data_IF_523883363856
#
_entry.id   IF_523883363856
#
_cell.length_a   1.000
_cell.length_b   1.000
_cell.length_c   1.000
_cell.angle_alpha   90.00
_cell.angle_beta   90.00
_cell.angle_gamma   90.00
#
_symmetry.space_group_name_H-M   'P 1'
#
loop_
_entity.id
_entity.type
_entity.pdbx_description
1 polymer ?
#
# COMPACT_ATOMS: atom_id res chain seq x y z
N UNK A 1 -20.64 8.98 -18.78
CA UNK A 1 -19.27 10.14 -17.93
C UNK A 1 -20.23 11.13 -16.70
N UNK A 2 -20.07 10.40 -15.78
CA UNK A 2 -20.41 11.26 -14.10
C UNK A 2 -19.20 12.58 -14.10
N UNK A 3 -19.52 13.30 -14.71
CA UNK A 3 -19.20 14.34 -14.58
C UNK A 3 -18.89 15.04 -13.32
N UNK A 4 -17.48 14.66 -12.10
CA UNK A 4 -17.84 14.95 -10.30
C UNK A 4 -17.89 16.33 -10.95
N UNK A 5 -18.54 17.21 -11.04
CA UNK A 5 -18.51 18.53 -10.65
C UNK A 5 -18.06 18.82 -8.74
N UNK A 6 -17.21 19.38 -8.72
CA UNK A 6 -16.80 19.18 -6.94
C UNK A 6 -17.31 20.84 -6.63
N UNK A 7 -18.01 21.13 -5.42
CA UNK A 7 -18.66 22.21 -4.71
C UNK A 7 -17.56 22.52 -3.42
N UNK A 8 -16.79 23.27 -4.14
CA UNK A 8 -15.77 24.05 -3.17
C UNK A 8 -16.37 25.35 -2.24
N UNK A 9 -17.48 25.70 -3.12
CA UNK A 9 -17.93 27.21 -2.22
C UNK A 9 -18.63 26.97 -0.87
N UNK A 10 -18.45 25.87 -0.41
CA UNK A 10 -19.37 25.45 1.16
C UNK A 10 -17.88 25.87 2.38
N UNK A 11 -16.50 25.85 1.59
CA UNK A 11 -15.30 25.93 2.51
C UNK A 11 -13.89 26.67 1.81
N UNK A 12 -14.33 27.92 1.41
CA UNK A 12 -13.33 28.46 0.58
C UNK A 12 -11.68 28.66 1.83
N UNK A 13 -11.88 28.93 2.83
CA UNK A 13 -10.72 28.78 4.05
C UNK A 13 -9.83 27.67 3.71
N UNK A 14 -10.16 26.16 4.38
CA UNK A 14 -9.82 25.06 4.07
C UNK A 14 -9.09 24.92 3.18
N UNK A 15 -10.01 24.76 1.91
CA UNK A 15 -9.09 25.10 0.54
C UNK A 15 -7.53 25.64 0.70
N UNK A 16 -7.72 26.45 0.45
CA UNK A 16 -7.00 27.79 0.47
C UNK A 16 -5.39 27.32 1.36
N UNK A 17 -5.82 26.99 2.59
CA UNK A 17 -4.90 26.05 4.07
C UNK A 17 -4.18 25.49 2.94
N UNK A 18 -5.12 24.25 2.42
CA UNK A 18 -4.51 23.03 1.81
C UNK A 18 -3.49 23.36 0.31
N UNK A 19 -4.18 24.17 -0.18
CA UNK A 19 -3.11 24.68 -1.57
C UNK A 19 -1.95 25.38 -0.80
N UNK A 20 -1.95 26.26 0.37
CA UNK A 20 -0.30 26.75 1.04
C UNK A 20 -0.04 25.74 1.63
N UNK A 21 -0.16 24.30 2.02
CA UNK A 21 0.04 23.19 2.43
C UNK A 21 0.72 22.31 0.81
N UNK A 22 0.25 22.28 0.24
CA UNK A 22 0.87 21.38 -1.00
C UNK A 22 1.92 22.41 -1.78
N UNK A 23 1.80 23.29 -2.38
CA UNK A 23 2.66 24.43 -2.84
C UNK A 23 3.79 24.93 -1.56
N UNK A 24 3.46 24.81 -0.33
CA UNK A 24 4.91 24.86 0.56
C UNK A 24 5.71 23.47 0.63
N UNK A 25 4.72 22.38 0.18
CA UNK A 25 5.78 21.05 0.26
C UNK A 25 6.51 21.08 -0.67
N UNK A 26 5.87 20.98 -2.02
CA UNK A 26 6.70 21.45 -3.37
C UNK A 26 7.52 22.20 -3.44
N UNK A 27 7.26 22.92 -2.97
CA UNK A 27 8.59 24.20 -3.03
C UNK A 27 9.71 23.87 -1.90
N UNK A 28 9.43 23.00 -1.06
CA UNK A 28 10.66 22.21 -0.14
C UNK A 28 11.13 21.04 -0.20
N UNK A 29 10.33 20.38 -1.98
CA UNK A 29 11.09 19.33 -2.14
C UNK A 29 10.61 18.55 -1.77
N UNK A 30 9.82 18.38 -0.76
CA UNK A 30 9.42 16.90 0.01
C UNK A 30 8.29 16.37 -1.71
N UNK A 31 8.20 16.80 -2.33
CA UNK A 31 7.79 15.62 -3.75
C UNK A 31 7.38 16.57 -4.89
N UNK A 32 8.07 16.24 -6.21
CA UNK A 32 7.53 17.26 -7.21
C UNK A 32 5.72 17.36 -7.31
N UNK A 33 5.49 16.45 -7.35
CA UNK A 33 3.62 17.09 -7.17
C UNK A 33 2.63 15.96 -6.39
N UNK A 34 1.32 16.12 -6.40
CA UNK A 34 0.70 14.88 -5.43
C UNK A 34 -0.50 15.22 -6.47
N UNK A 35 -1.01 14.00 -5.92
CA UNK A 35 -2.87 13.85 -6.31
C UNK A 35 -3.16 13.65 -5.00
N UNK A 36 -4.43 13.60 -5.12
CA UNK A 36 -5.15 13.83 -3.29
C UNK A 36 -6.70 13.56 -4.00
N UNK A 37 -7.04 12.32 -3.20
CA UNK A 37 -8.93 12.29 -2.75
C UNK A 37 -9.11 12.23 -1.82
N UNK A 38 -10.23 13.06 -1.52
CA UNK A 38 -10.88 12.81 -0.71
C UNK A 38 -12.55 12.63 -0.49
N UNK A 39 -12.85 11.52 -0.04
CA UNK A 39 -14.35 11.61 -0.18
C UNK A 39 -15.22 10.42 1.07
N UNK A 40 -16.41 10.68 0.77
CA UNK A 40 -17.39 9.96 2.15
C UNK A 40 -18.72 8.97 1.14
N UNK A 41 -18.27 7.97 1.63
CA UNK A 41 -18.79 7.05 1.39
C UNK A 41 -18.79 7.09 -0.96
N UNK A 42 -19.82 7.18 -1.43
CA UNK A 42 -19.76 7.42 -2.41
C UNK A 42 -19.14 9.11 -3.37
N UNK A 43 -19.60 9.83 -2.13
CA UNK A 43 -19.27 11.64 -2.50
C UNK A 43 -17.89 11.24 -2.72
N UNK A 44 -17.67 11.94 -3.96
CA UNK A 44 -16.34 12.91 -3.98
C UNK A 44 -16.26 13.84 -3.34
N UNK A 45 -15.46 14.50 -2.24
CA UNK A 45 -15.56 15.78 -1.97
C UNK A 45 -14.78 16.47 -2.46
N UNK A 46 -13.09 15.63 -2.42
CA UNK A 46 -11.75 16.32 -3.56
C UNK A 46 -11.44 15.72 -4.22
N UNK A 47 -10.93 15.61 -5.59
CA UNK A 47 -9.88 14.89 -6.49
C UNK A 47 -9.20 15.68 -7.16
N UNK A 48 -7.81 16.65 -6.89
CA UNK A 48 -7.08 17.35 -7.80
C UNK A 48 -5.76 16.86 -7.69
N UNK A 49 -5.10 17.22 -8.57
CA UNK A 49 -3.65 17.43 -8.83
C UNK A 49 -2.59 18.37 -8.64
N UNK A 50 -1.97 18.69 -8.31
CA UNK A 50 -0.83 19.69 -7.88
C UNK A 50 0.88 19.30 -8.54
N UNK A 51 1.13 20.11 -8.98
CA UNK A 51 3.15 20.15 -9.36
C UNK A 51 2.98 19.26 -10.70
N UNK A 52 4.32 18.64 -10.73
CA UNK A 52 4.62 18.00 -12.08
C UNK A 52 5.40 16.66 -11.70
N UNK A 53 5.13 15.61 -12.63
CA UNK A 53 5.63 14.43 -12.44
C UNK A 53 7.62 14.29 -12.26
N UNK A 54 7.86 14.91 -11.95
CA UNK A 54 9.35 15.68 -11.70
C UNK A 54 9.69 16.79 -11.62
N UNK A 55 11.19 17.09 -10.51
CA UNK A 55 11.04 18.45 -10.03
C UNK A 55 12.03 19.23 -11.01
N UNK A 56 12.49 18.36 -12.28
CA UNK A 56 13.41 19.13 -13.49
C UNK A 56 12.12 19.45 -14.59
N UNK A 57 11.45 20.73 -14.68
CA UNK A 57 11.13 21.08 -16.33
C UNK A 57 10.15 19.54 -16.51
N UNK A 58 9.35 19.42 -16.04
CA UNK A 58 8.24 18.01 -16.33
C UNK A 58 6.72 18.44 -16.64
N UNK A 59 6.17 17.31 -17.14
CA UNK A 59 4.85 17.64 -17.46
C UNK A 59 4.06 17.42 -16.06
N UNK A 60 2.48 18.15 -16.29
CA UNK A 60 2.18 18.51 -15.11
C UNK A 60 1.42 17.34 -14.48
N UNK A 61 1.24 17.12 -13.22
CA UNK A 61 0.26 15.91 -12.41
C UNK A 61 -0.78 16.18 -12.61
N UNK A 62 -1.41 14.54 -13.19
CA UNK A 62 -2.32 14.77 -13.61
C UNK A 62 -3.41 13.79 -13.10
N UNK A 63 -5.13 13.97 -13.19
CA UNK A 63 -5.84 13.23 -12.49
C UNK A 63 -6.01 11.64 -12.65
N UNK A 64 -5.38 11.30 -14.15
CA UNK A 64 -5.11 10.29 -14.27
C UNK A 64 -3.48 9.43 -14.37
N UNK A 65 -2.90 10.29 -13.73
CA UNK A 65 -1.28 9.63 -13.34
C UNK A 65 -1.56 8.43 -12.98
N UNK A 66 -0.26 7.65 -13.39
CA UNK A 66 0.01 6.68 -12.64
C UNK A 66 0.95 6.33 -11.65
N UNK A 67 1.05 5.73 -10.16
CA UNK A 67 2.05 5.83 -9.77
C UNK A 67 2.29 4.18 -8.77
N UNK A 68 3.47 3.84 -8.83
CA UNK A 68 4.42 3.26 -8.36
C UNK A 68 3.72 3.20 -6.65
N UNK A 69 2.86 2.54 -6.55
CA UNK A 69 1.83 2.55 -5.21
C UNK A 69 2.86 1.74 -3.55
N UNK A 70 4.17 1.01 -4.33
CA UNK A 70 5.10 0.41 -3.54
C UNK A 70 3.77 -0.81 -2.22
N UNK A 71 4.19 -0.06 -1.11
CA UNK A 71 3.80 -1.15 -0.36
C UNK A 71 1.88 -1.25 -0.38
N UNK A 72 1.14 -0.42 -0.62
CA UNK A 72 -0.03 -0.24 -1.25
C UNK A 72 -0.48 -1.81 -1.72
N UNK A 73 0.20 -2.37 -2.43
CA UNK A 73 0.68 -3.96 -2.93
C UNK A 73 0.01 -4.86 -2.09
N UNK A 74 0.55 -5.02 -0.48
CA UNK A 74 0.16 -5.68 0.90
C UNK A 74 -1.42 -6.38 0.76
N UNK A 75 -2.20 -4.57 1.12
CA UNK A 75 -3.12 -4.71 1.28
C UNK A 75 -4.02 -5.11 -0.08
N UNK A 76 -3.75 -3.97 -1.02
CA UNK A 76 -4.56 -4.30 -2.47
C UNK A 76 -4.98 -5.45 -2.53
N UNK A 77 -3.46 -6.22 -2.93
CA UNK A 77 -2.94 -7.26 -3.78
C UNK A 77 -3.15 -8.68 -2.60
N UNK A 78 -2.05 -8.59 -2.11
CA UNK A 78 -1.46 -9.76 -0.99
C UNK A 78 -2.97 -10.16 -0.51
N UNK A 79 -2.92 -9.38 0.94
CA UNK A 79 -3.95 -9.74 1.56
C UNK A 79 -5.34 -9.93 1.06
N UNK A 80 -6.34 -8.92 -0.03
CA UNK A 80 -7.30 -9.32 -0.89
C UNK A 80 -7.04 -10.71 -1.35
N UNK A 81 -5.84 -11.89 -1.72
CA UNK A 81 -5.88 -12.20 -2.52
C UNK A 81 -5.97 -13.78 -1.58
N UNK A 82 -4.98 -13.47 -0.59
CA UNK A 82 -5.13 -14.33 0.60
C UNK A 82 -6.68 -14.70 1.43
N UNK A 83 -7.48 -13.64 1.10
CA UNK A 83 -8.39 -13.85 2.00
C UNK A 83 -10.23 -14.55 1.04
N UNK A 84 -9.27 -14.21 -0.52
CA UNK A 84 -10.29 -14.74 -1.51
C UNK A 84 -10.38 -16.52 -1.83
N UNK A 85 -8.70 -16.79 -1.57
CA UNK A 85 -8.38 -17.89 -1.22
C UNK A 85 -8.88 -18.79 0.05
N UNK A 86 -8.97 -18.48 1.20
CA UNK A 86 -9.38 -18.76 2.17
C UNK A 86 -10.78 -18.85 2.20
N UNK A 87 -11.95 -17.98 1.88
CA UNK A 87 -13.15 -18.13 1.24
C UNK A 87 -13.20 -19.28 0.37
N UNK A 88 -12.39 -20.10 -0.35
CA UNK A 88 -13.10 -20.86 -1.04
C UNK A 88 -12.15 -22.24 -0.10
N UNK A 89 -11.53 -22.10 0.50
CA UNK A 89 -11.29 -23.42 1.75
C UNK A 89 -9.58 -24.13 1.11
N UNK A 90 -9.25 -23.17 -0.12
CA UNK A 90 -7.56 -23.07 -0.38
C UNK A 90 -6.82 -23.00 0.36
N UNK A 91 -7.14 -22.42 2.00
CA UNK A 91 -5.84 -21.72 2.79
C UNK A 91 -6.66 -21.52 4.29
N UNK A 92 -6.34 -21.46 4.86
CA UNK A 92 -6.34 -20.84 6.45
C UNK A 92 -5.58 -19.97 7.03
N UNK A 93 -5.69 -18.95 7.50
CA UNK A 93 -4.97 -17.82 8.43
C UNK A 93 -4.12 -18.92 9.19
N UNK A 94 -4.32 -19.77 10.00
CA UNK A 94 -4.20 -20.64 11.02
C UNK A 94 -2.83 -21.47 10.04
N UNK A 95 -2.88 -22.03 9.13
CA UNK A 95 -1.66 -22.34 8.49
C UNK A 95 -0.34 -22.47 8.66
N UNK A 96 0.28 -23.20 8.46
CA UNK A 96 1.39 -22.73 8.92
C UNK A 96 2.07 -22.76 7.21
N UNK A 97 3.32 -21.71 7.13
CA UNK A 97 4.00 -21.82 5.92
C UNK A 97 4.33 -22.78 5.29
N UNK A 98 5.24 -23.31 5.97
CA UNK A 98 5.32 -24.77 5.69
C UNK A 98 4.49 -25.54 5.28
N UNK A 99 3.52 -25.81 5.47
CA UNK A 99 2.48 -26.71 4.68
C UNK A 99 2.44 -26.47 3.17
N UNK A 100 2.62 -24.85 2.64
CA UNK A 100 2.11 -24.23 1.66
C UNK A 100 3.88 -24.30 0.20
N UNK A 101 5.30 -23.89 1.62
CA UNK A 101 6.25 -23.87 0.97
C UNK A 101 7.13 -24.53 2.11
N UNK A 102 7.48 -25.71 1.51
CA UNK A 102 7.89 -27.23 2.30
C UNK A 102 9.37 -26.83 2.86
N UNK A 103 10.20 -25.55 1.72
CA UNK A 103 11.54 -25.38 1.88
C UNK A 103 11.44 -24.22 3.05
N UNK A 104 10.32 -23.60 3.51
CA UNK A 104 10.37 -22.54 4.51
C UNK A 104 10.92 -23.25 5.67
N UNK A 105 11.83 -23.42 5.91
CA UNK A 105 12.52 -24.36 6.85
C UNK A 105 13.63 -23.82 8.11
N UNK A 106 14.10 -23.79 9.09
CA UNK A 106 15.08 -23.37 9.96
C UNK A 106 14.56 -22.32 11.48
N UNK A 107 14.84 -22.45 12.25
CA UNK A 107 14.99 -22.34 13.66
C UNK A 107 13.69 -21.65 13.70
N UNK A 108 12.57 -22.08 14.53
CA UNK A 108 11.31 -21.71 14.44
C UNK A 108 10.32 -21.39 13.61
N UNK A 109 10.89 -21.43 12.39
CA UNK A 109 9.95 -21.06 10.99
C UNK A 109 8.91 -22.20 11.19
N UNK A 110 8.63 -23.39 11.87
CA UNK A 110 7.74 -24.03 11.63
C UNK A 110 6.72 -23.83 12.57
N UNK A 111 6.76 -22.46 13.50
CA UNK A 111 5.63 -22.32 14.06
C UNK A 111 5.11 -21.14 13.17
N UNK A 112 5.39 -20.50 12.15
CA UNK A 112 5.01 -19.31 11.71
C UNK A 112 3.76 -19.26 10.39
N UNK A 113 2.57 -18.97 10.94
CA UNK A 113 1.26 -18.87 9.87
C UNK A 113 1.13 -17.77 9.36
N UNK A 114 0.17 -18.21 8.21
CA UNK A 114 -0.15 -16.80 6.93
C UNK A 114 -0.37 -15.75 8.03
N UNK A 115 -1.45 -16.10 8.87
CA UNK A 115 -1.88 -14.70 10.16
C UNK A 115 -0.55 -14.43 10.62
N UNK A 116 0.73 -14.73 10.65
CA UNK A 116 2.12 -14.09 11.21
C UNK A 116 2.85 -13.00 10.41
N UNK A 117 2.65 -13.46 9.57
CA UNK A 117 3.39 -12.99 8.35
C UNK A 117 2.25 -11.43 7.41
N UNK A 118 1.29 -11.72 7.72
CA UNK A 118 -0.10 -10.44 7.48
C UNK A 118 -0.46 -9.86 8.83
N UNK A 119 0.14 -9.99 9.93
CA UNK A 119 0.37 -8.82 11.05
C UNK A 119 1.70 -8.66 11.33
N UNK A 120 2.82 -9.05 10.80
CA UNK A 120 3.73 -8.17 11.03
C UNK A 120 4.80 -8.93 12.53
N UNK A 121 4.28 -9.99 13.15
CA UNK A 121 4.80 -10.44 13.97
C UNK A 121 5.34 -12.10 13.66
N UNK A 122 5.84 -12.58 12.65
CA UNK A 122 6.22 -13.43 12.28
C UNK A 122 7.80 -14.00 13.02
N UNK A 123 8.24 -12.59 13.24
CA UNK A 123 9.97 -12.57 13.65
C UNK A 123 11.09 -12.65 12.25
N UNK A 124 10.32 -12.65 11.83
CA UNK A 124 11.17 -12.28 9.72
C UNK A 124 12.03 -10.92 9.95
N UNK A 125 12.61 -10.49 9.48
CA UNK A 125 13.32 -9.15 9.56
C UNK A 125 12.73 -8.41 8.76
N UNK A 126 12.97 -6.85 9.10
CA UNK A 126 12.15 -5.77 8.58
C UNK A 126 12.41 -6.20 6.75
N UNK A 127 13.53 -5.99 6.56
CA UNK A 127 14.19 -6.28 5.33
C UNK A 127 15.10 -6.87 5.01
N UNK A 128 15.75 -7.63 3.95
CA UNK A 128 17.15 -8.01 3.46
C UNK A 128 17.26 -7.61 1.79
N UNK A 129 18.91 -7.90 1.93
CA UNK A 129 19.21 -8.18 0.65
C UNK A 129 18.67 -9.06 -0.13
N UNK A 130 18.01 -9.46 -1.17
CA UNK A 130 17.61 -10.27 -2.02
C UNK A 130 17.72 -10.10 -3.73
N UNK A 131 18.03 -8.93 -3.86
CA UNK A 131 18.50 -8.81 -5.63
C UNK A 131 20.44 -8.84 -5.82
N UNK A 132 20.52 -8.20 -4.97
CA UNK A 132 22.24 -8.05 -5.12
C UNK A 132 22.95 -9.53 -5.61
N UNK A 133 23.72 -9.49 -6.68
CA UNK A 133 24.08 -10.97 -7.46
C UNK A 133 23.17 -11.79 -7.03
N UNK A 134 21.82 -11.96 -7.41
CA UNK A 134 21.22 -13.03 -8.32
C UNK A 134 21.30 -13.25 -9.52
N UNK A 135 21.32 -14.07 -10.22
CA UNK A 135 21.43 -14.09 -11.61
C UNK A 135 19.85 -14.92 -11.71
N UNK A 136 19.28 -15.11 -11.14
CA UNK A 136 17.55 -15.61 -11.53
C UNK A 136 16.43 -15.20 -10.10
N UNK A 137 15.53 -15.29 -10.78
CA UNK A 137 14.49 -15.29 -9.54
C UNK A 137 14.47 -16.50 -8.58
N UNK A 138 14.56 -17.34 -8.93
CA UNK A 138 15.17 -18.34 -8.49
C UNK A 138 15.78 -18.50 -7.26
N UNK A 139 16.51 -17.76 -7.59
CA UNK A 139 17.91 -17.94 -6.49
C UNK A 139 17.35 -16.53 -5.66
N UNK A 140 16.74 -15.61 -5.87
CA UNK A 140 16.18 -14.88 -4.92
C UNK A 140 14.85 -15.07 -4.38
N UNK A 141 14.28 -15.98 -4.48
CA UNK A 141 13.53 -17.06 -3.99
C UNK A 141 14.21 -18.04 -2.45
N UNK A 142 15.07 -18.48 -2.90
CA UNK A 142 15.55 -19.48 -1.94
C UNK A 142 16.75 -18.69 -1.59
N UNK A 143 17.17 -17.10 -1.54
CA UNK A 143 17.44 -16.24 -0.40
C UNK A 143 16.43 -16.30 1.06
N UNK A 144 15.68 -15.83 0.21
CA UNK A 144 13.98 -15.08 0.87
C UNK A 144 13.61 -16.32 1.81
N UNK A 145 13.53 -18.04 1.38
CA UNK A 145 13.28 -18.74 2.05
C UNK A 145 14.32 -19.05 3.19
N UNK A 146 15.30 -18.98 2.93
CA UNK A 146 16.49 -18.87 3.90
C UNK A 146 17.11 -17.89 4.85
N UNK A 147 16.15 -16.69 5.37
CA UNK A 147 16.45 -15.21 5.85
C UNK A 147 15.90 -16.28 7.44
N UNK A 148 17.25 -15.84 8.18
CA UNK A 148 17.15 -16.59 9.49
C UNK A 148 15.88 -15.58 10.51
N UNK A 149 14.87 -15.83 11.20
CA UNK A 149 14.45 -14.97 12.45
C UNK A 149 15.41 -14.17 12.87
N UNK A 150 15.12 -13.19 13.62
CA UNK A 150 15.19 -11.78 14.46
C UNK A 150 15.29 -12.20 16.28
N UNK A 151 13.64 -12.87 15.43
CA UNK A 151 12.78 -12.88 17.13
C UNK A 151 11.74 -14.26 16.97
N UNK A 152 11.46 -14.93 17.99
CA UNK A 152 10.25 -15.62 17.78
C UNK A 152 9.32 -15.22 17.61
N UNK A 153 8.12 -16.24 16.58
CA UNK A 153 6.48 -16.03 15.76
C UNK A 153 6.05 -15.05 17.37
N UNK A 154 5.62 -14.39 16.65
CA UNK A 154 4.42 -13.96 18.03
C UNK A 154 5.34 -12.55 18.80
N UNK A 155 6.57 -12.44 19.05
CA UNK A 155 7.17 -12.12 19.94
C UNK A 155 6.51 -10.29 19.84
N UNK A 156 7.47 -9.85 18.63
CA UNK A 156 7.25 -8.53 18.64
C UNK A 156 6.51 -8.20 17.04
N UNK A 157 6.03 -6.92 16.87
CA UNK A 157 5.31 -6.69 15.83
C UNK A 157 6.61 -5.96 15.03
N UNK A 158 7.54 -6.08 14.08
CA UNK A 158 8.08 -5.64 12.91
C UNK A 158 7.59 -5.83 11.05
N UNK A 159 7.32 -4.54 10.84
CA UNK A 159 7.05 -4.68 9.77
C UNK A 159 7.76 -5.02 8.77
N UNK A 160 7.54 -6.24 7.95
CA UNK A 160 8.76 -6.54 7.41
C UNK A 160 7.79 -6.89 6.09
N UNK A 161 8.87 -6.26 4.65
CA UNK A 161 8.69 -6.70 3.34
C UNK A 161 8.64 -8.53 3.61
N UNK A 162 9.55 -9.19 3.56
CA UNK A 162 9.94 -10.07 3.54
C UNK A 162 8.62 -11.52 3.99
N UNK A 163 7.87 -11.14 4.96
CA UNK A 163 6.67 -11.86 5.38
C UNK A 163 5.61 -11.78 3.93
N UNK A 164 5.75 -10.61 3.12
CA UNK A 164 4.55 -10.32 1.77
C UNK A 164 5.38 -11.04 1.15
N UNK A 165 6.28 -10.96 0.63
CA UNK A 165 7.40 -11.73 -0.33
C UNK A 165 6.93 -13.44 -0.07
N UNK A 166 6.93 -14.26 1.05
CA UNK A 166 6.68 -15.15 1.33
C UNK A 166 5.22 -15.36 0.71
N UNK A 167 4.57 -14.66 1.29
CA UNK A 167 3.02 -14.88 1.28
C UNK A 167 2.79 -14.58 -0.45
N UNK A 168 3.05 -13.84 -1.42
CA UNK A 168 3.38 -13.77 -2.95
C UNK A 168 3.95 -15.23 -3.31
N UNK A 169 4.48 -15.90 -2.56
CA UNK A 169 4.94 -17.04 -3.23
C UNK A 169 3.81 -18.37 -3.12
N UNK A 170 3.70 -18.55 -1.60
CA UNK A 170 2.50 -19.49 -0.79
C UNK A 170 1.47 -19.13 -1.78
N UNK A 171 0.98 -17.84 -2.35
CA UNK A 171 -0.82 -17.65 -3.87
C UNK A 171 -0.13 -18.13 -4.80
N UNK A 172 1.34 -17.97 -5.48
CA UNK A 172 1.66 -18.47 -6.40
C UNK A 172 1.73 -19.71 -6.84
N UNK A 173 2.58 -20.77 -5.25
CA UNK A 173 1.93 -21.99 -5.43
C UNK A 173 0.99 -22.94 -5.10
N UNK A 174 -0.04 -22.05 -4.67
CA UNK A 174 -1.76 -22.75 -4.58
C UNK A 174 -2.04 -22.95 -5.98
N UNK A 175 -1.86 -21.63 -6.27
CA UNK A 175 -2.77 -21.54 -7.70
C UNK A 175 -1.98 -21.49 -8.95
N UNK A 176 -0.58 -21.98 -9.02
CA UNK A 176 0.30 -22.21 -10.45
C UNK A 176 0.22 -20.97 -11.23
N UNK A 177 -0.17 -19.56 -10.77
CA UNK A 177 -0.64 -18.36 -11.15
C UNK A 177 0.43 -17.40 -10.80
N UNK A 178 1.12 -16.23 -11.78
CA UNK A 178 1.69 -15.22 -11.36
C UNK A 178 0.71 -14.57 -10.48
N UNK A 179 1.20 -13.24 -9.87
CA UNK A 179 0.54 -12.67 -8.46
C UNK A 179 -0.09 -11.35 -9.45
N UNK A 180 0.60 -10.66 -10.72
CA UNK A 180 0.07 -9.63 -11.82
C UNK A 180 -0.99 -10.90 -12.16
N UNK A 181 -1.12 -11.76 -12.54
CA UNK A 181 -2.30 -12.69 -13.28
C UNK A 181 -3.36 -12.73 -12.53
N UNK A 182 -3.25 -12.84 -11.39
CA UNK A 182 -4.14 -13.22 -10.03
C UNK A 182 -5.10 -12.13 -9.83
N UNK A 183 -4.04 -10.78 -9.93
CA UNK A 183 -4.49 -9.71 -9.74
C UNK A 183 -5.54 -9.18 -10.45
N UNK A 184 -5.06 -9.31 -12.16
CA UNK A 184 -5.52 -8.75 -12.92
C UNK A 184 -6.89 -9.68 -13.03
N UNK A 185 -7.26 -11.00 -13.12
CA UNK A 185 -8.34 -11.78 -13.16
C UNK A 185 -9.18 -11.49 -11.87
N UNK A 186 -8.69 -11.43 -10.40
CA UNK A 186 -9.19 -11.41 -9.83
C UNK A 186 -9.82 -10.34 -8.51
N UNK A 187 -9.34 -9.07 -9.11
CA UNK A 187 -9.39 -7.61 -8.85
C UNK A 187 -9.29 -6.78 -9.45
N UNK A 188 -8.48 -6.52 -10.05
CA UNK A 188 -8.57 -5.42 -11.70
C UNK A 188 -9.87 -5.86 -12.09
N UNK A 189 -10.20 -6.66 -13.09
CA UNK A 189 -10.83 -7.06 -14.22
C UNK A 189 -12.47 -6.55 -13.61
N UNK A 190 -12.45 -7.53 -11.76
CA UNK A 190 -14.03 -7.38 -11.80
C UNK A 190 -14.60 -5.85 -10.85
N UNK A 191 -13.37 -5.50 -10.56
CA UNK A 191 -13.75 -3.74 -9.89
C UNK A 191 -13.63 -2.42 -10.69
N UNK A 192 -13.44 -3.32 -12.04
CA UNK A 192 -12.90 -2.46 -13.08
C UNK A 192 -11.95 -1.30 -12.78
N UNK A 193 -10.92 -1.73 -12.35
CA UNK A 193 -9.29 -1.38 -12.07
C UNK A 193 -8.41 -1.17 -13.58
N UNK A 194 -8.94 0.17 -14.38
CA UNK A 194 -8.38 -0.04 -15.79
C UNK A 194 -7.01 0.23 -15.65
N UNK A 195 -6.56 1.17 -14.58
CA UNK A 195 -5.30 1.66 -14.50
C UNK A 195 -4.50 0.73 -13.55
N UNK A 196 -4.75 -0.13 -12.80
CA UNK A 196 -3.88 -0.64 -12.00
C UNK A 196 -3.40 -2.13 -12.57
N UNK A 197 -2.15 -2.21 -12.15
CA UNK A 197 -1.23 -3.24 -13.31
C UNK A 197 0.50 -3.68 -12.21
N UNK A 198 0.89 -4.59 -12.55
CA UNK A 198 2.49 -4.80 -12.31
C UNK A 198 3.25 -4.90 -13.54
N UNK A 199 4.26 -4.08 -14.03
CA UNK A 199 5.19 -4.22 -14.49
C UNK A 199 4.47 -3.56 -16.01
N UNK A 200 4.56 -1.98 -15.95
CA UNK A 200 3.76 -1.44 -16.96
C UNK A 200 4.75 -0.92 -18.03
N UNK A 201 5.78 -0.95 -17.34
CA UNK A 201 7.25 -0.48 -18.08
C UNK A 201 7.50 -1.52 -19.48
N UNK A 202 6.88 -3.14 -19.09
CA UNK A 202 6.94 -4.12 -19.99
C UNK A 202 5.63 -4.02 -20.91
N UNK A 203 4.37 -3.63 -20.67
CA UNK A 203 3.14 -3.97 -20.98
C UNK A 203 2.80 -3.14 -22.02
N UNK A 204 3.01 -1.55 -21.74
CA UNK A 204 2.32 -0.20 -22.12
C UNK A 204 3.67 0.40 -22.90
N UNK A 205 3.24 0.66 -24.13
CA UNK A 205 4.05 1.40 -25.49
C UNK A 205 3.98 2.76 -25.31
N UNK A 206 3.64 3.59 -24.41
CA UNK A 206 3.63 5.37 -23.40
C UNK A 206 3.85 4.79 -22.10
N UNK A 207 4.59 5.70 -21.61
CA UNK A 207 4.97 6.12 -20.25
C UNK A 207 4.44 7.41 -19.81
N UNK A 208 4.37 8.10 -20.39
CA UNK A 208 3.96 9.37 -20.30
C UNK A 208 3.26 9.99 -19.04
N UNK A 209 2.35 9.04 -18.51
CA UNK A 209 1.07 8.95 -17.36
C UNK A 209 1.97 8.77 -16.11
N UNK A 210 3.16 7.79 -16.26
CA UNK A 210 3.65 6.98 -15.12
C UNK A 210 4.57 8.05 -14.50
N UNK A 211 4.08 8.34 -13.02
CA UNK A 211 5.49 9.17 -12.33
C UNK A 211 6.78 8.42 -12.14
N UNK A 212 7.86 9.23 -12.83
CA UNK A 212 8.69 8.56 -12.50
C UNK A 212 9.12 8.33 -11.06
N UNK A 213 9.78 7.47 -10.12
CA UNK A 213 9.91 7.47 -9.19
C UNK A 213 11.73 7.69 -8.88
N UNK A 214 12.48 7.11 -8.92
CA UNK A 214 13.90 7.02 -7.89
C UNK A 214 14.99 7.14 -9.37
N UNK A 215 16.43 7.82 -9.11
CA UNK A 215 17.40 7.89 -10.56
C UNK A 215 18.06 7.08 -9.66
N UNK A 216 17.88 5.30 -10.13
CA UNK A 216 18.10 4.34 -9.36
C UNK A 216 19.71 4.01 -9.32
N UNK A 217 20.95 4.00 -8.27
CA UNK A 217 22.08 3.89 -8.65
C UNK A 217 22.17 2.43 -8.60
N UNK A 218 21.89 1.59 -8.30
CA UNK A 218 21.27 -0.34 -8.78
C UNK A 218 21.36 -0.51 -10.01
N UNK A 219 20.36 0.40 -10.59
CA UNK A 219 20.17 0.25 -12.27
C UNK A 219 20.00 0.76 -13.17
N UNK A 220 20.95 1.99 -12.65
CA UNK A 220 21.59 3.60 -13.18
C UNK A 220 20.75 4.37 -14.26
N UNK A 221 19.77 4.07 -13.86
CA UNK A 221 18.38 4.92 -14.86
C UNK A 221 16.99 5.19 -14.10
N UNK A 222 16.95 6.27 -14.25
CA UNK A 222 14.93 7.05 -13.58
C UNK A 222 14.27 6.09 -13.91
N UNK A 223 13.64 5.44 -12.99
CA UNK A 223 12.68 4.51 -13.10
C UNK A 223 11.42 4.96 -13.13
N UNK A 224 10.87 4.76 -14.56
CA UNK A 224 9.57 4.86 -14.77
C UNK A 224 9.10 3.51 -15.23
N UNK A 225 7.93 3.35 -14.39
CA UNK A 225 7.07 2.11 -15.13
C UNK A 225 7.86 0.69 -14.73
N UNK A 226 8.76 0.87 -13.82
CA UNK A 226 9.69 0.09 -13.33
C UNK A 226 9.13 -0.22 -11.78
N UNK A 227 9.07 -1.08 -11.26
CA UNK A 227 8.95 -1.27 -9.29
C UNK A 227 10.18 -0.58 -9.28
N UNK A 228 9.72 0.25 -7.88
CA UNK A 228 10.89 0.55 -7.48
C UNK A 228 11.70 -0.08 -6.32
N UNK A 229 11.18 -0.82 -5.95
CA UNK A 229 11.17 -1.52 -4.45
C UNK A 229 12.66 -2.83 -5.91
N UNK A 230 13.61 -3.08 -4.76
CA UNK A 230 14.57 -3.95 -5.54
C UNK A 230 14.56 -5.91 -5.69
N UNK A 231 13.78 -5.61 -4.38
CA UNK A 231 13.51 -7.31 -3.90
C UNK A 231 12.54 -7.46 -4.92
N UNK A 232 11.43 -6.62 -4.96
CA UNK A 232 10.00 -6.77 -5.68
C UNK A 232 10.71 -6.93 -7.03
N UNK A 233 11.80 -6.28 -7.91
CA UNK A 233 12.54 -6.35 -9.14
C UNK A 233 12.80 -7.42 -9.18
N UNK A 234 13.92 -7.95 -8.29
CA UNK A 234 14.32 -9.51 -8.44
C UNK A 234 13.57 -10.51 -8.21
N UNK A 235 12.13 -10.48 -8.17
CA UNK A 235 11.22 -11.20 -8.28
C UNK A 235 9.90 -10.78 -9.14
N UNK A 236 10.67 -10.43 -10.48
CA UNK A 236 10.09 -10.36 -11.65
C UNK A 236 9.32 -9.22 -12.01
N UNK A 237 9.27 -7.59 -11.02
CA UNK A 237 8.32 -6.93 -10.82
C UNK A 237 6.91 -7.61 -10.30
N UNK A 238 6.94 -8.31 -9.42
CA UNK A 238 5.85 -8.93 -9.08
C UNK A 238 5.94 -9.56 -7.72
N UNK A 239 6.53 -9.16 -6.48
CA UNK A 239 6.73 -9.02 -4.90
C UNK A 239 5.19 -8.76 -4.25
N UNK A 240 4.93 -9.96 -3.68
CA UNK A 240 4.05 -9.83 -2.60
C UNK A 240 3.91 -8.31 -1.80
N UNK A 241 4.67 -7.95 -1.29
CA UNK A 241 5.44 -6.67 -1.07
C UNK A 241 5.17 -5.05 -1.76
N UNK A 242 5.27 -5.45 -2.89
CA UNK A 242 5.67 -4.35 -4.14
C UNK A 242 5.33 -4.24 -5.14
N UNK A 243 4.95 -3.46 -5.95
CA UNK A 243 5.37 -3.74 -7.56
C UNK A 243 3.97 -3.23 -8.46
N UNK A 244 2.74 -3.17 -7.57
CA UNK A 244 1.40 -2.62 -7.83
C UNK A 244 2.00 -1.29 -8.34
N UNK A 245 1.38 -0.61 -9.41
CA UNK A 245 1.16 0.46 -10.48
C UNK A 245 -0.49 0.70 -10.15
N UNK A 246 -0.76 1.95 -9.97
CA UNK A 246 -2.44 2.39 -9.58
C UNK A 246 -2.29 4.03 -9.78
N UNK A 247 -3.84 4.08 -10.23
CA UNK A 247 -3.97 5.49 -10.36
C UNK A 247 -5.05 5.96 -8.49
N UNK A 248 -5.08 6.91 -8.11
CA UNK A 248 -5.87 7.50 -7.43
C UNK A 248 -7.54 6.95 -7.11
N UNK A 249 -8.50 7.22 -8.39
CA UNK A 249 -9.32 6.84 -8.79
C UNK A 249 -9.51 5.37 -9.08
N UNK A 250 -8.80 4.73 -8.98
CA UNK A 250 -8.63 3.08 -8.67
C UNK A 250 -8.64 2.19 -7.64
N UNK A 251 -7.66 2.97 -6.67
CA UNK A 251 -7.61 3.18 -5.36
C UNK A 251 -8.77 3.50 -4.59
N UNK A 252 -9.74 4.53 -4.54
CA UNK A 252 -10.51 5.01 -4.67
C UNK A 252 -11.71 3.38 -4.63
N UNK A 253 -12.10 3.05 -5.71
CA UNK A 253 -12.78 2.06 -6.05
C UNK A 253 -12.55 1.12 -5.18
N UNK A 254 -11.52 0.35 -4.76
CA UNK A 254 -10.95 -0.83 -3.83
C UNK A 254 -11.11 0.03 -2.54
N UNK A 255 -10.81 0.92 -2.11
CA UNK A 255 -11.21 1.74 -0.77
C UNK A 255 -12.94 1.51 -0.67
N UNK A 256 -13.77 1.85 -1.74
CA UNK A 256 -15.18 1.89 -1.29
C UNK A 256 -16.10 0.44 -1.56
N UNK A 257 -15.09 -0.83 -1.68
CA UNK A 257 -15.32 -2.11 -2.12
C UNK A 257 -15.20 -2.44 -0.39
N UNK A 258 -14.32 -1.79 0.31
CA UNK A 258 -14.10 -2.23 2.07
C UNK A 258 -15.03 -1.37 2.49
N UNK A 259 -15.50 -0.36 2.20
CA UNK A 259 -16.60 0.26 3.10
C UNK A 259 -18.11 -0.15 2.98
N UNK A 260 -18.15 -0.96 1.90
CA UNK A 260 -19.28 -1.03 1.54
C UNK A 260 -19.24 -2.90 2.11
N UNK A 261 -18.15 -2.84 2.70
CA UNK A 261 -18.27 -4.54 3.32
C UNK A 261 -18.26 -5.53 2.10
N UNK A 262 -17.14 -5.70 0.86
CA UNK A 262 -16.72 -6.45 0.14
C UNK A 262 -17.56 -6.02 -0.84
N UNK A 263 -18.44 -5.17 -1.27
CA UNK A 263 -19.42 -5.07 -2.45
C UNK A 263 -19.19 -3.95 -3.17
N UNK A 264 -18.87 -3.83 -4.70
CA UNK A 264 -18.89 -2.59 -4.95
C UNK A 264 -19.90 -3.14 -6.97
N UNK A 265 -20.57 -1.83 -6.76
CA UNK A 265 -21.18 -2.07 -8.05
C UNK A 265 -22.25 -2.72 -8.70
N UNK A 266 -22.49 -4.02 -7.31
CA UNK A 266 -23.24 -5.10 -7.53
C UNK A 266 -22.05 -6.17 -7.57
N UNK A 267 -20.95 -6.13 -7.43
CA UNK A 267 -20.21 -7.30 -8.02
C UNK A 267 -19.43 -7.03 -6.38
N UNK A 268 -19.60 -8.43 -5.86
CA UNK A 268 -19.14 -8.89 -4.19
C UNK A 268 -17.46 -9.93 -4.62
N UNK A 269 -16.77 -9.23 -3.88
CA UNK A 269 -14.95 -9.62 -4.14
C UNK A 269 -15.13 -10.25 -3.04
N UNK A 270 -15.01 -10.57 -1.67
CA UNK A 270 -15.28 -10.86 -0.62
C UNK A 270 -16.51 -10.58 0.19
N UNK A 271 -16.78 -11.40 1.19
CA UNK A 271 -17.90 -11.34 1.98
C UNK A 271 -17.67 -10.55 3.10
N UNK A 272 -18.57 -10.02 3.97
CA UNK A 272 -18.41 -9.02 4.95
C UNK A 272 -18.34 -9.72 6.04
N UNK A 273 -17.87 -11.05 6.48
CA UNK A 273 -17.08 -11.34 7.67
C UNK A 273 -15.55 -11.35 7.04
N UNK A 274 -15.40 -11.26 5.57
CA UNK A 274 -13.89 -11.43 5.71
C UNK A 274 -13.22 -10.00 5.82
N UNK A 275 -14.34 -8.82 5.06
CA UNK A 275 -13.68 -7.52 5.36
C UNK A 275 -13.45 -7.24 6.91
N UNK A 276 -14.35 -7.74 7.69
CA UNK A 276 -14.58 -7.16 8.96
C UNK A 276 -13.02 -8.09 9.73
N UNK A 277 -12.62 -9.48 8.97
CA UNK A 277 -11.34 -10.22 9.43
C UNK A 277 -10.30 -9.25 9.11
N UNK A 278 -10.66 -8.58 8.08
CA UNK A 278 -9.49 -8.34 7.35
C UNK A 278 -8.80 -6.50 7.90
N UNK A 279 -9.93 -5.82 8.64
CA UNK A 279 -9.83 -4.77 9.19
C UNK A 279 -9.94 -4.68 11.33
N UNK A 280 -9.89 -6.12 11.40
CA UNK A 280 -10.06 -6.05 12.95
C UNK A 280 -8.36 -6.19 13.65
N UNK A 281 -8.60 -5.93 14.87
CA UNK A 281 -6.58 -5.94 15.31
C UNK A 281 -6.34 -7.60 15.50
N UNK A 282 -5.60 -7.73 15.17
CA UNK A 282 -5.17 -9.39 15.83
C UNK A 282 -3.74 -9.31 16.29
N UNK A 283 -3.31 -8.59 16.53
CA UNK A 283 -2.26 -8.55 17.64
C UNK A 283 -2.71 -8.36 19.00
N UNK A 284 -1.56 -9.47 19.72
CA UNK A 284 -1.50 -9.17 21.47
C UNK A 284 -1.79 -8.10 21.63
N UNK A 285 -2.68 -8.16 23.08
CA UNK A 285 -2.21 -6.70 23.71
C UNK A 285 -0.85 -6.50 24.01
N UNK A 286 -0.06 -5.66 24.09
CA UNK A 286 1.10 -4.57 24.52
C UNK A 286 1.75 -4.68 23.09
N UNK A 287 1.26 -5.08 21.70
CA UNK A 287 1.68 -4.98 20.05
C UNK A 287 1.19 -4.09 19.25
N UNK A 288 1.60 -3.58 18.41
CA UNK A 288 1.14 -2.46 17.90
C UNK A 288 -0.24 -2.95 16.86
N UNK A 289 -1.45 -2.54 17.09
CA UNK A 289 -2.24 -2.85 16.52
C UNK A 289 -1.85 -2.91 14.79
N UNK A 290 -2.72 -4.46 14.17
CA UNK A 290 -2.66 -4.74 13.08
C UNK A 290 -3.88 -4.92 12.40
N UNK A 291 -4.42 -4.96 11.40
CA UNK A 291 -5.48 -5.44 10.77
C UNK A 291 -4.49 -6.97 9.79
N UNK A 292 -5.20 -7.25 8.54
CA UNK A 292 -4.53 -8.31 8.16
C UNK A 292 -4.37 -7.23 6.70
N UNK A 293 -2.69 -6.56 7.05
CA UNK A 293 -2.34 -6.54 6.16
C UNK A 293 -2.24 -4.95 6.35
N UNK A 294 -3.07 -4.11 7.31
CA UNK A 294 -3.44 -2.87 6.97
C UNK A 294 -2.67 -2.21 8.66
N UNK A 295 -2.71 -1.10 8.63
CA UNK A 295 -1.94 -0.26 9.99
C UNK A 295 -3.47 0.26 10.56
N UNK A 296 -3.93 -0.01 11.75
CA UNK A 296 -5.37 0.37 12.94
C UNK A 296 -4.87 1.11 13.63
N UNK A 297 -5.44 2.55 13.40
CA UNK A 297 -5.47 3.68 14.56
C UNK A 297 -6.25 2.91 15.77
N UNK A 298 -5.38 3.31 16.66
CA UNK A 298 -5.35 2.62 17.80
C UNK A 298 -6.58 4.27 18.70
N UNK A 299 -7.65 4.19 19.74
CA UNK A 299 -8.11 5.22 20.41
C UNK A 299 -6.86 5.82 21.02
N UNK A 300 -6.53 6.72 21.12
CA UNK A 300 -5.32 7.25 21.75
C UNK A 300 -5.84 8.18 23.08
N UNK A 301 -4.60 6.99 24.11
CA UNK A 301 -5.14 7.00 25.36
C UNK A 301 -3.85 8.11 25.77
N UNK A 302 -4.35 9.32 26.63
CA UNK A 302 -3.70 10.63 26.60
C UNK A 302 -1.91 10.20 27.76
N UNK A 303 -2.18 8.62 27.64
CA UNK A 303 -0.75 8.45 28.65
C UNK A 303 0.42 8.09 27.75
N UNK A 304 0.23 7.74 26.97
CA UNK A 304 1.31 7.47 25.93
C UNK A 304 2.22 8.38 24.93
N UNK A 305 1.87 9.29 25.47
CA UNK A 305 2.93 10.33 25.02
C UNK A 305 2.98 10.50 23.03
N UNK A 306 3.11 9.27 22.51
CA UNK A 306 3.36 8.60 20.95
C UNK A 306 2.10 9.74 20.11
N UNK A 307 3.01 11.05 20.03
CA UNK A 307 1.92 11.45 18.59
C UNK A 307 2.04 11.46 17.33
N UNK A 308 3.07 10.40 17.08
CA UNK A 308 3.86 9.75 15.98
C UNK A 308 3.25 8.41 15.12
N UNK A 309 2.64 7.68 16.05
CA UNK A 309 2.54 6.35 15.97
C UNK A 309 1.66 5.76 14.59
N UNK A 310 1.23 6.83 14.44
CA UNK A 310 0.35 6.66 13.30
C UNK A 310 0.38 7.05 12.30
N UNK A 311 0.08 6.56 10.87
CA UNK A 311 0.88 7.68 9.77
C UNK A 311 -0.06 8.43 9.07
N UNK A 312 -1.63 8.32 9.57
CA UNK A 312 -2.23 8.85 9.51
C UNK A 312 -3.19 10.38 10.52
N UNK A 313 -1.38 10.16 11.56
CA UNK A 313 -1.51 11.32 12.65
C UNK A 313 -3.15 11.73 13.30
N UNK A 314 -3.44 12.40 14.47
CA UNK A 314 -4.49 12.39 15.56
C UNK A 314 -6.07 12.28 15.20
N UNK A 315 -5.82 13.58 13.99
CA UNK A 315 -7.24 13.66 13.28
C UNK A 315 -7.76 12.20 12.65
N UNK A 316 -7.46 11.93 12.20
CA UNK A 316 -8.00 10.65 11.66
C UNK A 316 -9.34 9.49 12.97
N UNK A 317 -10.47 9.52 12.31
CA UNK A 317 -11.15 8.61 13.75
C UNK A 317 -10.75 7.29 13.92
N UNK A 318 -10.54 7.31 15.21
CA UNK A 318 -10.02 5.94 15.50
C UNK A 318 -11.00 4.71 14.99
N UNK A 319 -10.50 3.57 14.81
CA UNK A 319 -10.58 2.45 14.03
C UNK A 319 -10.65 2.54 12.78
N UNK A 320 -9.55 3.72 12.05
CA UNK A 320 -9.44 3.99 10.48
C UNK A 320 -8.45 2.89 10.39
N UNK A 321 -8.62 2.73 9.20
CA UNK A 321 -7.40 1.77 8.74
C UNK A 321 -7.01 2.25 7.16
N UNK A 322 -5.44 1.77 7.41
CA UNK A 322 -4.66 2.45 6.66
C UNK A 322 -3.89 2.23 6.16
N UNK A 323 -2.36 2.00 4.85
CA UNK A 323 -0.95 1.91 4.32
C UNK A 323 -0.31 3.30 4.08
N UNK A 324 0.75 3.00 4.05
CA UNK A 324 1.24 3.50 3.84
C UNK A 324 2.68 2.97 2.23
N UNK A 325 3.13 4.05 1.45
CA UNK A 325 3.91 3.36 0.57
C UNK A 325 5.26 4.06 0.34
N UNK A 326 6.28 3.71 0.22
CA UNK A 326 7.67 3.81 0.24
C UNK A 326 7.58 5.19 -0.69
N UNK A 327 7.57 5.13 -2.05
CA UNK A 327 7.25 6.01 -3.01
C UNK A 327 6.45 7.34 -2.83
N UNK A 328 6.04 7.66 -1.53
CA UNK A 328 5.12 8.91 -0.79
C UNK A 328 3.63 8.55 -1.46
N UNK A 329 3.11 7.38 -1.27
CA UNK A 329 2.14 7.00 -1.62
C UNK A 329 0.86 6.60 -0.35
N UNK A 330 -0.14 6.94 0.07
CA UNK A 330 -0.94 6.65 1.08
C UNK A 330 -2.24 6.73 1.11
N UNK A 331 -2.89 5.87 1.65
CA UNK A 331 -4.45 5.72 1.42
C UNK A 331 -4.71 5.35 3.06
N UNK A 332 -5.97 5.80 3.36
CA UNK A 332 -6.48 6.20 4.81
C UNK A 332 -7.92 5.59 4.30
N UNK A 333 -8.55 5.02 5.37
CA UNK A 333 -10.31 5.01 5.26
C UNK A 333 -10.73 4.72 6.61
N UNK A 334 -11.92 5.07 6.73
CA UNK A 334 -12.69 4.72 8.29
C UNK A 334 -13.78 4.05 7.86
N UNK A 335 -14.20 2.72 8.63
CA UNK A 335 -15.25 2.06 8.09
C UNK A 335 -17.05 2.40 8.35
N UNK A 336 -16.93 3.23 9.80
CA UNK A 336 -17.35 3.58 10.34
C UNK A 336 -18.49 5.06 10.40
N UNK A 337 -17.46 6.05 9.96
CA UNK A 337 -17.66 7.34 9.12
C UNK A 337 -17.50 7.57 7.78
N UNK A 338 -16.69 6.33 6.78
CA UNK A 338 -17.27 6.37 5.53
C UNK A 338 -15.75 7.17 4.63
N UNK A 339 -15.38 7.72 5.35
CA UNK A 339 -13.88 8.69 5.03
C UNK A 339 -13.16 8.05 4.17
N UNK A 340 -12.69 8.56 3.29
CA UNK A 340 -11.22 7.85 2.58
C UNK A 340 -10.50 9.26 1.97
N UNK A 341 -9.51 9.34 2.50
CA UNK A 341 -8.32 9.90 2.04
C UNK A 341 -7.47 9.03 1.25
N UNK A 342 -6.83 9.41 -0.04
CA UNK A 342 -5.84 8.89 -0.56
C UNK A 342 -4.65 10.38 -1.52
N UNK A 343 -3.30 9.83 -0.80
CA UNK A 343 -2.65 11.07 -1.27
C UNK A 343 -1.51 10.14 -2.43
N UNK A 344 -1.39 10.66 -3.85
CA UNK A 344 -0.39 9.83 -4.21
C UNK A 344 0.48 10.60 -4.83
N UNK A 345 2.31 10.61 -3.91
CA UNK A 345 3.00 11.53 -4.75
C UNK A 345 4.32 10.27 -4.93
N UNK A 346 5.37 10.90 -5.54
CA UNK A 346 6.57 10.28 -6.23
C UNK A 346 7.58 10.98 -5.08
N UNK A 347 7.76 11.12 -3.54
CA UNK A 347 8.68 11.66 -2.89
C UNK A 347 9.96 11.05 -3.26
N UNK A 348 10.36 9.67 -3.97
CA UNK A 348 11.41 9.76 -3.77
C UNK A 348 11.98 10.02 -5.55
N UNK A 349 11.32 10.86 -6.13
CA UNK A 349 11.87 11.33 -7.49
C UNK A 349 12.57 12.95 -6.56
N UNK A 350 13.73 12.95 -6.91
CA UNK A 350 14.85 12.11 -7.76
C UNK A 350 15.86 11.10 -7.13
N UNK A 351 15.75 10.86 -5.29
CA UNK A 351 16.47 9.88 -4.86
C UNK A 351 15.54 9.64 -3.58
N UNK A 352 16.25 8.25 -3.20
CA UNK A 352 14.79 8.08 -2.06
C UNK A 352 15.38 8.71 -0.44
N UNK A 353 16.81 9.57 -0.24
CA UNK A 353 16.85 9.43 0.90
C UNK A 353 16.85 11.42 1.18
N UNK A 354 16.12 11.37 0.20
CA UNK A 354 14.65 12.99 0.50
C UNK A 354 14.07 12.86 1.25
N UNK A 355 13.62 13.40 2.77
CA UNK A 355 12.54 13.90 3.32
C UNK A 355 11.70 12.87 3.62
N UNK A 356 12.07 11.82 4.05
CA UNK A 356 10.91 10.84 4.73
C UNK A 356 9.58 11.30 5.77
N UNK A 357 10.54 12.30 6.44
CA UNK A 357 10.37 13.14 7.77
C UNK A 357 9.34 14.19 7.42
N UNK A 358 9.57 15.14 6.32
CA UNK A 358 8.80 15.75 5.67
C UNK A 358 7.27 14.89 5.06
N UNK A 359 7.46 13.82 4.53
CA UNK A 359 6.20 13.31 3.82
C UNK A 359 5.69 13.10 5.29
N UNK A 360 5.97 12.30 5.97
CA UNK A 360 5.08 11.96 7.20
C UNK A 360 4.34 13.09 8.08
N UNK A 361 5.25 14.05 8.09
CA UNK A 361 4.17 15.38 8.21
C UNK A 361 3.21 15.94 7.33
N UNK A 362 3.87 15.79 6.28
CA UNK A 362 2.89 16.34 4.95
C UNK A 362 1.17 15.30 5.35
N UNK A 363 1.19 14.07 5.60
CA UNK A 363 0.44 13.31 5.75
C UNK A 363 -0.75 13.54 6.86
N UNK A 364 -0.09 14.03 7.86
CA UNK A 364 -0.31 14.29 8.73
C UNK A 364 -1.35 15.41 9.42
N UNK A 365 -1.00 16.54 8.26
CA UNK A 365 -1.12 17.72 8.25
C UNK A 365 -2.45 18.10 6.91
N UNK A 366 -2.28 16.88 5.89
CA UNK A 366 -3.51 16.93 5.24
C UNK A 366 -4.36 15.93 5.47
N UNK A 367 -4.41 15.16 6.78
CA UNK A 367 -5.07 13.98 7.57
C UNK A 367 -6.20 15.44 8.81
N UNK A 368 -5.21 16.27 8.87
CA UNK A 368 -5.96 17.15 9.82
C UNK A 368 -6.78 18.49 9.26
N UNK A 369 -6.49 18.84 8.21
CA UNK A 369 -7.26 19.56 7.15
C UNK A 369 -7.95 19.25 6.92
N UNK A 370 -8.17 17.88 6.04
CA UNK A 370 -9.47 16.94 5.65
C UNK A 370 -10.69 16.53 6.71
N UNK A 371 -9.96 16.21 7.43
CA UNK A 371 -10.65 15.48 8.50
C UNK A 371 -11.67 16.59 9.22
N UNK A 372 -10.52 17.77 9.70
CA UNK A 372 -11.17 18.63 10.99
C UNK A 372 -11.45 20.17 10.58
N UNK A 373 -10.84 20.45 9.35
CA UNK A 373 -10.84 21.65 8.66
C UNK A 373 -9.85 22.35 9.32
N UNK A 374 -8.52 22.18 10.21
CA UNK A 374 -8.12 22.80 11.14
C UNK A 374 -6.52 22.80 10.16
#
# INVERSE_FOLDING_TARGET
MMSIEFDWSEEPESYKRLETLISKEIKSGTFPGVEIIYAKGSKVLLHKAWGNLEFANSSPMLLDTVFDVASLTKPVVTTTLVMMLREKGMLNLDDLVQLHLPLFTGREKEQITLKHLMTHISGLPAWANLYESVENSEEARTRLLNIPLEFSPGEKMIYSCLGFLVLGEVLSKITGKSLSNLFHEKIAKPLKLHNSMFSPGKKLSDLSKIAPTENCTFRKKLLRGIVHDENSFAFEEEGGNAGLFSTAKDLLRFSQLLINEGELDGVRLLSKQSIAEILKNHNPVGLTPRGLGWEIKKPMSTADGAFWEYSCGPDFPDNSCGHTGFTGTSLWFNPATKQIVIALSNRVNISRENNIDSIKRFRVNLHGLLITGR
#
